data_IF_791603206613
#
_entry.id   IF_791603206613
#
_cell.length_a   1.000
_cell.length_b   1.000
_cell.length_c   1.000
_cell.angle_alpha   90.00
_cell.angle_beta   90.00
_cell.angle_gamma   90.00
#
_symmetry.space_group_name_H-M   'P 1'
#
loop_
_entity.id
_entity.type
_entity.pdbx_description
1 polymer ?
#
# COMPACT_ATOMS: atom_id res chain seq x y z
N UNK A 1 85.90 13.65 66.32
CA UNK A 1 85.44 12.43 65.60
C UNK A 1 84.37 12.68 65.23
N UNK A 2 84.09 12.85 64.39
CA UNK A 2 82.72 13.17 63.76
C UNK A 2 82.96 12.64 61.93
N UNK A 3 82.63 11.41 62.40
CA UNK A 3 82.95 10.53 60.38
C UNK A 3 82.24 10.94 60.03
N UNK A 4 82.06 12.09 59.18
CA UNK A 4 81.28 12.61 57.99
C UNK A 4 80.99 11.33 57.58
N UNK A 5 79.51 10.97 57.07
CA UNK A 5 78.45 9.86 56.34
C UNK A 5 79.49 10.42 54.83
N UNK A 6 80.27 9.46 54.83
CA UNK A 6 81.04 9.34 53.21
C UNK A 6 80.02 7.95 52.82
N UNK A 7 78.74 8.56 52.41
CA UNK A 7 78.17 7.80 51.31
C UNK A 7 79.55 6.93 49.99
N UNK A 8 79.13 5.55 51.21
CA UNK A 8 80.20 4.24 49.85
C UNK A 8 79.15 4.70 48.23
N UNK A 9 79.78 4.85 47.22
CA UNK A 9 79.40 4.90 45.94
C UNK A 9 78.11 4.01 45.61
N UNK A 10 78.68 2.65 46.29
CA UNK A 10 77.60 1.48 45.84
C UNK A 10 76.13 2.20 46.52
N UNK A 11 75.94 3.01 47.45
CA UNK A 11 75.21 3.18 48.41
C UNK A 11 74.02 4.08 47.78
N UNK A 12 74.58 4.70 47.09
CA UNK A 12 74.15 6.36 46.34
C UNK A 12 73.96 5.80 44.91
N UNK A 13 74.35 4.51 44.19
CA UNK A 13 74.05 4.11 43.08
C UNK A 13 72.78 2.76 43.45
N UNK A 14 72.46 2.72 44.97
CA UNK A 14 71.41 1.46 44.80
C UNK A 14 70.49 2.53 45.06
N UNK A 15 70.30 3.27 45.81
CA UNK A 15 69.23 4.78 46.28
C UNK A 15 68.95 5.23 44.39
N UNK A 16 69.76 5.69 43.74
CA UNK A 16 69.31 6.03 42.49
C UNK A 16 68.46 4.66 41.58
N UNK A 17 68.92 3.57 41.76
CA UNK A 17 68.11 2.87 41.08
C UNK A 17 66.97 2.26 41.61
N UNK A 18 66.95 2.22 42.78
CA UNK A 18 65.74 1.81 43.48
C UNK A 18 64.56 2.98 43.36
N UNK A 19 64.76 4.55 43.44
CA UNK A 19 64.39 5.37 42.80
C UNK A 19 63.49 5.07 41.62
N UNK A 20 64.65 4.94 40.48
CA UNK A 20 64.25 4.71 38.95
C UNK A 20 63.57 3.34 38.87
N UNK A 21 63.82 2.69 39.77
CA UNK A 21 62.97 1.63 39.64
C UNK A 21 61.74 1.94 40.11
N UNK A 22 61.43 2.29 40.96
CA UNK A 22 59.90 2.63 41.67
C UNK A 22 59.39 3.62 40.80
N UNK A 23 60.08 5.04 39.89
CA UNK A 23 59.25 5.95 38.72
C UNK A 23 59.18 5.11 38.20
N UNK A 24 59.74 3.72 37.53
CA UNK A 24 59.58 2.78 36.07
C UNK A 24 58.07 2.28 36.41
N UNK A 25 58.12 1.28 37.88
CA UNK A 25 56.99 0.85 38.38
C UNK A 25 55.50 1.54 38.03
N UNK A 26 55.51 2.64 38.80
CA UNK A 26 54.36 3.24 39.03
C UNK A 26 54.29 4.29 37.63
N UNK A 27 55.21 4.54 36.40
CA UNK A 27 55.04 5.03 35.15
C UNK A 27 54.23 3.86 34.75
N UNK A 28 54.71 2.52 34.54
CA UNK A 28 54.02 1.25 33.89
C UNK A 28 52.84 0.73 34.56
N UNK A 29 52.87 1.15 36.07
CA UNK A 29 51.14 1.09 36.31
C UNK A 29 49.86 2.32 35.82
N UNK A 30 50.58 3.32 35.68
CA UNK A 30 49.77 4.15 35.09
C UNK A 30 49.41 4.24 33.90
N UNK A 31 50.40 3.86 33.31
CA UNK A 31 50.07 3.26 31.43
C UNK A 31 49.23 1.76 31.53
N UNK A 32 49.43 0.85 32.04
CA UNK A 32 48.39 -0.42 32.00
C UNK A 32 47.08 -0.15 32.78
N UNK A 33 46.92 1.10 33.39
CA UNK A 33 45.51 1.56 33.97
C UNK A 33 44.96 2.31 32.67
N UNK A 34 45.71 3.38 32.12
CA UNK A 34 44.96 3.96 30.95
C UNK A 34 44.45 3.48 30.08
N UNK A 35 45.61 2.19 29.57
CA UNK A 35 45.22 1.25 28.27
C UNK A 35 43.92 0.36 28.49
N UNK A 36 44.10 -0.38 30.33
CA UNK A 36 42.83 -0.80 30.43
C UNK A 36 41.52 0.36 30.39
N UNK A 37 41.76 1.43 30.45
CA UNK A 37 40.66 2.15 30.51
C UNK A 37 39.97 2.11 28.92
N UNK A 38 41.00 2.65 27.90
CA UNK A 38 41.03 3.15 26.44
C UNK A 38 40.33 1.63 25.99
N UNK A 39 40.73 0.10 26.25
CA UNK A 39 40.23 -1.10 25.70
C UNK A 39 38.94 -1.09 26.19
N UNK A 40 38.61 -1.34 27.86
CA UNK A 40 37.17 -0.97 28.13
C UNK A 40 35.92 -0.08 26.96
N UNK A 41 36.24 1.47 26.94
CA UNK A 41 35.74 2.24 26.07
C UNK A 41 35.81 1.95 24.46
N UNK A 42 36.89 1.44 23.69
CA UNK A 42 36.70 0.30 22.69
C UNK A 42 35.58 -0.44 23.03
N UNK A 43 35.75 -1.42 23.54
CA UNK A 43 34.81 -2.54 23.32
C UNK A 43 33.19 -2.04 23.99
N UNK A 44 32.96 -1.49 24.69
CA UNK A 44 31.80 -0.57 24.35
C UNK A 44 31.52 0.74 23.15
N UNK A 45 32.50 1.15 22.68
CA UNK A 45 31.88 2.05 21.08
C UNK A 45 31.72 0.48 20.31
N UNK A 46 32.59 -0.30 20.14
CA UNK A 46 32.35 -1.55 19.01
C UNK A 46 30.66 -2.10 19.60
N UNK A 47 30.32 -2.40 20.99
CA UNK A 47 29.00 -3.08 20.89
C UNK A 47 28.37 -2.03 20.72
N UNK A 48 28.20 -0.55 20.84
CA UNK A 48 27.28 0.48 20.75
C UNK A 48 27.05 0.29 18.72
N UNK A 49 28.16 0.12 18.19
CA UNK A 49 28.38 0.52 16.80
C UNK A 49 27.49 -1.02 16.29
N UNK A 50 28.09 -2.16 16.62
CA UNK A 50 27.58 -3.38 16.87
C UNK A 50 25.87 -3.45 16.55
N UNK A 51 25.39 -2.69 17.43
CA UNK A 51 24.06 -2.55 17.65
C UNK A 51 23.29 -1.33 16.80
N UNK A 52 24.25 -0.39 16.78
CA UNK A 52 23.23 0.41 15.50
C UNK A 52 23.42 0.27 14.03
N UNK A 53 24.69 -1.03 13.57
CA UNK A 53 24.73 -2.00 12.49
C UNK A 53 23.42 -2.76 12.40
N UNK A 54 22.61 -3.22 13.49
CA UNK A 54 21.85 -4.39 13.62
C UNK A 54 20.41 -3.51 13.50
N UNK A 55 20.60 -2.59 13.73
CA UNK A 55 19.17 -1.62 13.62
C UNK A 55 18.62 -1.60 12.31
N UNK A 56 19.95 -0.76 11.83
CA UNK A 56 19.99 -0.33 10.54
C UNK A 56 19.89 -1.39 9.48
N UNK A 57 20.62 -2.55 9.74
CA UNK A 57 19.97 -3.63 8.84
C UNK A 57 18.33 -4.05 8.67
N UNK A 58 17.89 -4.05 10.30
CA UNK A 58 16.20 -4.28 10.61
C UNK A 58 15.55 -2.78 9.80
N UNK A 59 15.81 -1.76 9.81
CA UNK A 59 15.29 -0.70 9.12
C UNK A 59 15.30 -0.62 7.45
N UNK A 60 16.23 -1.16 7.06
CA UNK A 60 16.52 -1.08 5.39
C UNK A 60 15.82 -2.39 5.04
N UNK A 61 15.53 -3.74 5.99
CA UNK A 61 14.59 -4.52 5.62
C UNK A 61 12.88 -4.27 5.47
N UNK A 62 12.45 -3.60 6.83
CA UNK A 62 11.24 -2.62 6.94
C UNK A 62 11.20 -2.08 5.59
N UNK A 63 11.85 -1.32 5.40
CA UNK A 63 11.89 -0.21 4.13
C UNK A 63 11.57 -0.51 2.88
N UNK A 64 12.17 -1.61 2.74
CA UNK A 64 12.58 -2.90 1.24
C UNK A 64 10.70 -3.27 1.47
N UNK A 65 10.61 -3.84 2.81
CA UNK A 65 9.05 -4.59 2.28
C UNK A 65 7.96 -3.80 2.33
N UNK A 66 7.94 -2.39 2.52
CA UNK A 66 7.09 -0.82 2.63
C UNK A 66 6.82 -0.95 1.00
N UNK A 67 8.30 -0.34 0.47
CA UNK A 67 8.53 -0.54 -0.87
C UNK A 67 8.05 -1.59 -1.92
N UNK A 68 8.11 -2.79 -1.59
CA UNK A 68 7.44 -3.92 -2.58
C UNK A 68 6.16 -3.70 -1.93
N UNK A 69 5.56 -3.37 -0.90
CA UNK A 69 3.82 -3.38 -1.35
C UNK A 69 3.29 -2.16 -1.82
N UNK A 70 3.75 -1.35 -1.27
CA UNK A 70 3.83 0.26 -1.92
C UNK A 70 3.28 -0.58 -3.83
N UNK A 71 4.70 -0.64 -4.42
CA UNK A 71 4.93 -0.81 -5.82
C UNK A 71 3.76 -2.39 -6.31
N UNK A 72 3.30 -2.88 -5.33
CA UNK A 72 2.37 -4.12 -5.47
C UNK A 72 0.92 -2.94 -5.51
N UNK A 73 0.64 -2.28 -4.85
CA UNK A 73 -0.52 -1.60 -4.29
C UNK A 73 -0.46 -0.83 -5.76
N UNK A 74 0.59 0.03 -6.21
CA UNK A 74 0.45 1.15 -7.51
C UNK A 74 0.61 -0.13 -9.00
N UNK A 75 0.83 -0.93 -8.66
CA UNK A 75 0.55 -1.86 -9.88
C UNK A 75 -0.84 -2.51 -10.01
N UNK A 76 -1.58 -2.57 -8.64
CA UNK A 76 -2.69 -3.28 -8.76
C UNK A 76 -3.74 -2.16 -8.65
N UNK A 77 -3.43 -0.85 -8.54
CA UNK A 77 -4.03 0.84 -8.93
C UNK A 77 -4.74 0.61 -10.00
N UNK A 78 -3.00 1.05 -11.07
CA UNK A 78 -3.35 0.82 -12.38
C UNK A 78 -3.97 -0.24 -13.21
N UNK A 79 -4.08 -1.26 -12.92
CA UNK A 79 -5.10 -2.03 -13.35
C UNK A 79 -6.64 -1.78 -13.25
N UNK A 80 -7.13 -1.60 -11.96
CA UNK A 80 -8.22 -0.53 -11.39
C UNK A 80 -8.51 0.19 -12.20
N UNK A 81 -7.62 1.35 -12.47
CA UNK A 81 -7.99 2.37 -13.36
C UNK A 81 -8.56 1.67 -14.76
N UNK A 82 -7.43 1.27 -15.47
CA UNK A 82 -8.10 0.21 -16.92
C UNK A 82 -8.90 -0.23 -17.24
N UNK A 83 -9.64 -1.13 -15.87
CA UNK A 83 -11.03 -1.26 -15.41
C UNK A 83 -11.92 -0.45 -15.23
N UNK A 84 -11.90 0.42 -14.70
CA UNK A 84 -13.33 1.49 -14.43
C UNK A 84 -12.98 2.17 -15.50
N UNK A 85 -12.45 2.56 -16.50
CA UNK A 85 -12.17 2.91 -17.75
C UNK A 85 -13.33 2.23 -18.59
N UNK A 86 -12.95 1.13 -18.90
CA UNK A 86 -13.85 0.01 -19.18
C UNK A 86 -14.98 -0.06 -19.19
N UNK A 87 -15.54 0.23 -17.73
CA UNK A 87 -16.17 -0.03 -17.44
C UNK A 87 -17.05 1.25 -17.71
N UNK A 88 -16.81 2.29 -17.28
CA UNK A 88 -17.24 3.80 -17.48
C UNK A 88 -17.76 3.77 -19.15
N UNK A 89 -16.86 3.11 -20.25
CA UNK A 89 -17.26 3.51 -21.64
C UNK A 89 -18.18 2.61 -21.93
N UNK A 90 -18.63 1.23 -21.67
CA UNK A 90 -19.31 0.16 -21.38
C UNK A 90 -20.57 0.96 -20.96
N UNK A 91 -20.45 1.68 -19.81
CA UNK A 91 -22.05 1.75 -19.44
C UNK A 91 -22.23 3.54 -20.06
N UNK A 92 -21.97 4.05 -20.20
CA UNK A 92 -21.91 5.46 -21.23
C UNK A 92 -22.89 4.60 -22.29
N UNK A 93 -22.12 4.27 -23.21
CA UNK A 93 -22.50 3.21 -24.67
C UNK A 93 -23.68 2.81 -24.84
N UNK A 94 -23.70 1.70 -23.33
CA UNK A 94 -25.28 1.15 -23.01
C UNK A 94 -26.19 2.15 -22.75
N UNK A 95 -26.03 3.43 -22.04
CA UNK A 95 -27.21 4.43 -21.81
C UNK A 95 -27.30 5.45 -22.97
N UNK A 96 -26.27 5.35 -23.89
CA UNK A 96 -26.34 6.51 -25.27
C UNK A 96 -27.02 5.48 -25.83
N UNK A 97 -27.28 4.17 -26.42
CA UNK A 97 -27.68 3.49 -26.75
C UNK A 97 -29.47 3.15 -26.81
N UNK A 98 -29.67 2.85 -25.54
CA UNK A 98 -31.06 2.95 -24.96
C UNK A 98 -31.39 4.54 -25.03
N UNK A 99 -30.71 5.48 -24.55
CA UNK A 99 -31.62 6.51 -24.68
C UNK A 99 -31.69 6.83 -26.26
N UNK A 100 -30.67 6.46 -27.71
CA UNK A 100 -31.24 6.93 -28.70
C UNK A 100 -32.43 6.16 -29.00
N UNK A 101 -32.53 4.97 -28.37
CA UNK A 101 -33.56 3.96 -29.25
C UNK A 101 -35.00 4.76 -28.29
N UNK A 102 -34.90 5.27 -27.26
CA UNK A 102 -36.07 5.92 -26.59
C UNK A 102 -36.32 7.49 -27.17
N UNK A 103 -35.76 8.02 -28.03
CA UNK A 103 -35.60 9.39 -28.64
C UNK A 103 -36.65 8.52 -29.69
N UNK A 104 -36.01 7.38 -30.61
CA UNK A 104 -36.34 7.41 -31.53
C UNK A 104 -36.93 5.99 -31.92
N UNK A 105 -38.17 5.74 -31.15
CA UNK A 105 -38.65 4.71 -31.10
C UNK A 105 -38.66 3.65 -32.18
N UNK A 106 -37.88 2.37 -32.27
CA UNK A 106 -37.59 1.58 -33.33
C UNK A 106 -37.23 -0.25 -32.81
N UNK A 107 -37.46 -1.22 -33.04
CA UNK A 107 -36.78 -2.10 -32.83
C UNK A 107 -35.42 -2.44 -33.73
N UNK A 108 -34.94 -3.14 -31.93
CA UNK A 108 -33.73 -2.83 -32.07
C UNK A 108 -33.09 -4.40 -32.86
N UNK A 109 -32.24 -4.50 -34.15
CA UNK A 109 -32.02 -5.62 -34.96
C UNK A 109 -30.45 -5.47 -35.08
N UNK A 110 -29.52 -6.29 -35.43
CA UNK A 110 -28.40 -6.78 -36.14
C UNK A 110 -27.58 -6.27 -35.23
N UNK A 111 -26.80 -5.44 -35.66
CA UNK A 111 -25.40 -5.18 -34.85
C UNK A 111 -25.58 -4.22 -33.68
N UNK A 112 -26.76 -3.30 -33.18
CA UNK A 112 -27.17 -2.47 -32.23
C UNK A 112 -27.81 -4.06 -31.27
N UNK A 113 -28.25 -4.46 -31.39
CA UNK A 113 -29.03 -5.54 -30.56
C UNK A 113 -27.71 -6.27 -29.83
N UNK A 114 -27.14 -6.69 -30.71
CA UNK A 114 -25.22 -7.12 -30.41
C UNK A 114 -24.46 -6.62 -29.20
N UNK A 115 -24.72 -5.17 -29.72
CA UNK A 115 -23.70 -4.19 -29.06
C UNK A 115 -24.48 -4.34 -27.40
N UNK A 116 -25.44 -4.02 -27.57
CA UNK A 116 -26.37 -4.26 -25.86
C UNK A 116 -26.32 -5.21 -25.29
N UNK A 117 -26.19 -6.39 -26.14
CA UNK A 117 -26.24 -7.47 -25.17
C UNK A 117 -24.50 -7.76 -24.57
N UNK A 118 -23.56 -7.29 -25.05
CA UNK A 118 -22.20 -7.53 -25.08
C UNK A 118 -22.02 -6.32 -24.13
N UNK A 119 -22.52 -5.41 -24.08
CA UNK A 119 -22.27 -4.98 -22.69
C UNK A 119 -23.11 -4.69 -21.85
N UNK A 120 -24.23 -5.44 -21.89
CA UNK A 120 -24.57 -5.83 -20.68
C UNK A 120 -23.77 -6.69 -20.22
N UNK A 121 -23.65 -8.00 -20.35
CA UNK A 121 -22.60 -9.28 -20.22
C UNK A 121 -21.74 -8.17 -19.51
N UNK A 122 -20.71 -7.68 -20.43
CA UNK A 122 -19.28 -6.90 -20.01
C UNK A 122 -19.58 -6.20 -18.46
N UNK A 123 -20.79 -5.52 -17.98
CA UNK A 123 -21.05 -4.68 -16.89
C UNK A 123 -21.22 -6.17 -15.96
N UNK A 124 -22.32 -6.95 -15.99
CA UNK A 124 -22.31 -7.84 -15.48
C UNK A 124 -21.16 -8.84 -14.52
N UNK A 125 -20.51 -8.63 -15.55
CA UNK A 125 -18.86 -9.44 -15.02
C UNK A 125 -17.99 -8.83 -14.47
N UNK A 126 -18.29 -7.13 -14.54
CA UNK A 126 -18.06 -6.29 -13.26
C UNK A 126 -17.87 -6.14 -12.17
N UNK A 127 -19.59 -6.71 -12.20
CA UNK A 127 -20.68 -6.50 -10.66
C UNK A 127 -20.65 -8.19 -9.74
N UNK A 128 -20.23 -8.42 -9.41
CA UNK A 128 -20.20 -9.74 -8.59
C UNK A 128 -21.79 -9.71 -7.69
N UNK A 129 -22.08 -10.87 -7.78
CA UNK A 129 -23.75 -10.72 -7.29
C UNK A 129 -23.90 -10.39 -5.81
N UNK A 130 -22.81 -10.34 -5.37
CA UNK A 130 -22.89 -10.30 -3.83
C UNK A 130 -23.28 -8.90 -3.21
N UNK A 131 -24.53 -8.78 -2.68
CA UNK A 131 -25.05 -8.03 -1.98
C UNK A 131 -25.85 -7.29 -2.79
N UNK A 132 -27.12 -6.23 -2.19
CA UNK A 132 -28.41 -5.89 -2.67
C UNK A 132 -28.37 -5.33 -3.61
N UNK A 133 -27.13 -4.55 -4.02
CA UNK A 133 -27.09 -3.40 -5.05
C UNK A 133 -26.66 -4.32 -6.58
N UNK A 134 -25.87 -4.91 -6.24
CA UNK A 134 -25.03 -5.72 -7.69
C UNK A 134 -26.10 -6.57 -7.91
N UNK A 135 -27.19 -7.45 -7.01
CA UNK A 135 -28.36 -8.43 -7.60
C UNK A 135 -29.09 -7.49 -8.09
N UNK A 136 -29.56 -6.36 -8.10
CA UNK A 136 -30.51 -5.30 -8.19
C UNK A 136 -29.93 -4.84 -9.62
N UNK A 137 -28.73 -4.72 -9.60
CA UNK A 137 -28.29 -4.08 -10.85
C UNK A 137 -28.06 -5.44 -12.04
N UNK A 138 -27.47 -6.33 -11.83
CA UNK A 138 -27.51 -7.39 -12.29
C UNK A 138 -29.19 -8.19 -12.86
N UNK A 139 -29.51 -7.67 -12.44
CA UNK A 139 -31.34 -8.06 -12.44
C UNK A 139 -31.94 -6.70 -13.35
N UNK A 140 -31.46 -5.78 -13.18
CA UNK A 140 -31.72 -4.78 -14.13
C UNK A 140 -31.03 -4.30 -15.44
N UNK A 141 -29.79 -4.92 -16.02
CA UNK A 141 -29.06 -5.39 -17.15
C UNK A 141 -29.65 -6.86 -17.65
N UNK A 142 -30.88 -7.61 -17.00
CA UNK A 142 -31.47 -8.48 -17.54
C UNK A 142 -32.96 -8.18 -18.49
N UNK A 143 -33.30 -7.44 -17.17
CA UNK A 143 -34.51 -6.32 -17.87
C UNK A 143 -34.25 -5.68 -19.44
N UNK A 144 -33.15 -5.04 -19.33
CA UNK A 144 -32.43 -4.70 -20.89
C UNK A 144 -32.72 -5.87 -21.61
N UNK A 145 -32.21 -6.96 -21.72
CA UNK A 145 -31.76 -8.02 -22.36
C UNK A 145 -33.55 -8.10 -23.07
N UNK A 146 -34.63 -8.16 -21.96
CA UNK A 146 -36.12 -8.66 -21.96
C UNK A 146 -36.69 -7.86 -22.86
N UNK A 147 -36.37 -6.49 -22.87
CA UNK A 147 -36.54 -5.53 -23.73
C UNK A 147 -36.10 -5.60 -24.85
N UNK A 148 -35.50 -6.09 -25.19
CA UNK A 148 -34.27 -6.32 -26.65
C UNK A 148 -35.44 -7.16 -27.38
N UNK A 149 -36.19 -7.96 -26.60
CA UNK A 149 -37.33 -8.99 -27.32
C UNK A 149 -38.58 -8.37 -27.26
N UNK A 150 -39.07 -8.00 -25.90
CA UNK A 150 -40.82 -7.50 -26.09
C UNK A 150 -40.61 -5.94 -26.41
N UNK A 151 -39.85 -5.43 -26.94
CA UNK A 151 -39.81 -4.23 -27.37
C UNK A 151 -40.11 -3.06 -26.95
N UNK A 152 -40.79 -1.80 -27.37
CA UNK A 152 -41.69 -0.67 -26.54
C UNK A 152 -42.58 -1.18 -25.58
N UNK A 153 -43.21 -1.82 -25.74
CA UNK A 153 -44.55 -2.34 -24.97
C UNK A 153 -43.91 -2.90 -23.27
N UNK A 154 -42.23 -2.87 -22.91
CA UNK A 154 -41.84 -3.77 -21.76
C UNK A 154 -41.55 -1.72 -21.14
N UNK A 155 -41.24 -1.14 -21.91
CA UNK A 155 -40.80 0.23 -20.75
C UNK A 155 -41.96 1.17 -20.63
N UNK A 156 -42.85 0.87 -21.10
CA UNK A 156 -44.64 1.39 -20.84
C UNK A 156 -45.11 0.92 -19.68
N UNK A 157 -44.94 -0.43 -19.62
CA UNK A 157 -45.21 -1.08 -18.10
C UNK A 157 -44.35 -1.11 -17.01
N UNK A 158 -43.25 0.00 -17.28
CA UNK A 158 -42.00 -0.05 -16.29
C UNK A 158 -41.56 1.35 -16.40
N UNK A 159 -42.12 2.50 -15.54
CA UNK A 159 -41.84 3.70 -16.25
C UNK A 159 -40.57 4.06 -15.00
N UNK A 160 -40.73 3.63 -14.04
CA UNK A 160 -39.77 4.29 -13.49
C UNK A 160 -38.26 3.07 -13.42
N UNK A 161 -38.11 2.52 -14.46
CA UNK A 161 -36.94 1.43 -14.67
C UNK A 161 -35.57 2.81 -15.55
N UNK A 162 -35.78 2.99 -16.20
CA UNK A 162 -34.67 3.65 -16.63
C UNK A 162 -33.80 4.63 -15.63
N UNK A 163 -34.53 5.73 -15.26
CA UNK A 163 -34.07 6.80 -14.29
C UNK A 163 -33.33 6.02 -13.03
N UNK A 164 -33.81 4.71 -12.56
CA UNK A 164 -33.48 4.03 -11.41
C UNK A 164 -32.45 3.37 -12.16
N UNK A 165 -32.26 2.53 -13.44
CA UNK A 165 -31.00 1.77 -13.88
C UNK A 165 -29.84 3.12 -14.37
N UNK A 166 -30.10 4.52 -14.68
CA UNK A 166 -29.28 5.20 -15.00
C UNK A 166 -28.82 5.41 -13.77
N UNK A 167 -29.12 5.83 -12.24
CA UNK A 167 -28.56 6.14 -11.30
C UNK A 167 -27.74 5.09 -10.69
N UNK A 168 -28.19 3.83 -10.63
CA UNK A 168 -27.22 2.94 -10.61
C UNK A 168 -26.37 2.21 -11.31
N UNK A 169 -25.90 2.44 -12.74
CA UNK A 169 -25.01 2.67 -13.18
C UNK A 169 -24.08 3.95 -13.02
N UNK A 170 -24.31 4.80 -12.61
CA UNK A 170 -23.42 6.26 -12.03
C UNK A 170 -23.14 5.69 -11.16
N UNK A 171 -23.70 5.34 -9.78
CA UNK A 171 -23.42 4.42 -8.55
C UNK A 171 -22.29 3.94 -8.43
N UNK A 172 -22.69 2.82 -9.26
CA UNK A 172 -21.16 1.13 -9.76
C UNK A 172 -19.89 2.44 -9.87
N UNK A 173 -20.37 2.84 -10.99
CA UNK A 173 -19.06 3.67 -11.38
C UNK A 173 -18.67 4.97 -10.59
N UNK A 174 -19.15 5.53 -9.84
CA UNK A 174 -18.61 6.16 -8.52
C UNK A 174 -18.11 5.32 -7.50
N UNK A 175 -19.06 3.65 -7.10
CA UNK A 175 -17.98 3.23 -6.27
C UNK A 175 -17.24 2.40 -6.57
N UNK A 176 -16.56 1.81 -7.56
CA UNK A 176 -15.72 1.69 -8.77
C UNK A 176 -14.36 2.61 -8.00
N UNK A 177 -14.66 4.17 -8.73
CA UNK A 177 -13.88 5.06 -8.54
C UNK A 177 -13.67 4.94 -6.97
N UNK A 178 -14.39 5.40 -5.79
CA UNK A 178 -13.87 5.55 -4.45
C UNK A 178 -13.32 4.07 -4.07
N UNK A 179 -13.59 2.93 -4.73
CA UNK A 179 -12.46 1.90 -4.35
C UNK A 179 -10.82 1.93 -4.66
N UNK A 180 -10.77 2.65 -5.99
CA UNK A 180 -9.44 2.69 -6.98
C UNK A 180 -9.23 4.10 -5.77
N UNK A 181 -9.19 4.92 -5.30
CA UNK A 181 -9.36 6.08 -4.40
C UNK A 181 -8.47 5.40 -2.83
N UNK A 182 -9.73 4.76 -2.41
CA UNK A 182 -9.42 4.05 -1.43
C UNK A 182 -7.76 3.12 -0.87
N UNK A 183 -7.82 2.38 -2.41
CA UNK A 183 -6.77 1.52 -2.66
C UNK A 183 -5.23 2.23 -2.72
N UNK A 184 -5.39 3.35 -3.62
CA UNK A 184 -3.96 3.99 -3.26
C UNK A 184 -3.95 4.61 -2.04
N UNK A 185 -4.77 5.49 -1.81
CA UNK A 185 -4.44 6.25 -0.01
C UNK A 185 -3.67 5.20 0.76
N UNK A 186 -4.75 3.54 1.01
CA UNK A 186 -4.44 2.64 2.02
C UNK A 186 -3.05 1.82 1.65
N UNK A 187 -2.66 1.98 0.40
CA UNK A 187 -1.65 1.15 -0.39
C UNK A 187 -1.87 -0.39 0.05
N UNK A 188 -3.23 -0.87 -0.07
CA UNK A 188 -3.80 -2.19 0.03
C UNK A 188 -4.48 -1.92 -1.10
N UNK A 189 -5.27 -3.34 -1.71
CA UNK A 189 -6.60 -3.89 -1.85
C UNK A 189 -7.61 -3.61 -0.99
N UNK A 190 -8.57 -2.97 -1.38
CA UNK A 190 -10.02 -2.42 -0.46
C UNK A 190 -11.16 -2.70 -1.37
N UNK A 191 -11.97 -3.36 -0.64
CA UNK A 191 -13.88 -3.94 -1.19
C UNK A 191 -14.32 -3.09 -1.70
N UNK A 192 -15.06 -3.01 -2.95
CA UNK A 192 -15.58 -1.71 -3.39
C UNK A 192 -17.43 -1.97 -1.96
N UNK A 193 -17.26 -0.35 -1.56
CA UNK A 193 -18.72 0.05 -0.87
C UNK A 193 -19.97 -0.66 -1.88
N UNK A 194 -20.88 -0.80 -0.81
CA UNK A 194 -22.05 -1.65 -1.74
C UNK A 194 -23.09 -0.01 -1.75
N UNK A 195 -23.36 0.50 -2.67
CA UNK A 195 -24.48 1.75 -2.59
C UNK A 195 -25.80 0.73 -2.21
N UNK A 196 -26.58 2.48 -1.92
CA UNK A 196 -28.16 1.74 -1.73
C UNK A 196 -28.49 1.92 -2.86
N UNK A 197 -29.24 0.18 -3.56
CA UNK A 197 -30.18 -0.35 -4.13
C UNK A 197 -30.85 0.87 -4.79
N UNK A 198 -31.59 1.60 -5.88
CA UNK A 198 -32.57 1.69 -6.14
C UNK A 198 -33.82 0.80 -7.15
N UNK A 199 -34.28 0.68 -6.63
CA UNK A 199 -35.59 -0.64 -7.25
C UNK A 199 -36.41 0.45 -8.22
N UNK A 200 -36.67 0.12 -9.14
CA UNK A 200 -38.00 0.96 -9.64
C UNK A 200 -38.93 0.25 -9.26
N UNK A 201 -40.93 1.12 -8.89
CA UNK A 201 -41.66 0.90 -8.39
C UNK A 201 -42.79 1.17 -10.15
#
# INVERSE_FOLDING_TARGET
MLDFLISTPAVFAASIAAFAAILTATATLFINRRLQLIDLDLKRSTAAIAKQTADIAAKQTDLKESELRAAAAFRASDTLLKRHEALRNDVCSLLTLLDLNRLSPGPIQGEARKDIVMKCNSISLFVSPRGKFDETLNVQLDHITAFLDEGENYWRNRPGFFPAFRLNCWNLIDAEFDRIRDTIQKGELVARRQPEARMFV
#
